data_IF_687555732828
#
_entry.id   IF_687555732828
#
_cell.length_a   1.000
_cell.length_b   1.000
_cell.length_c   1.000
_cell.angle_alpha   90.00
_cell.angle_beta   90.00
_cell.angle_gamma   90.00
#
_symmetry.space_group_name_H-M   'P 1'
#
loop_
_entity.id
_entity.type
_entity.pdbx_description
1 polymer ?
#
# COMPACT_ATOMS: atom_id res chain seq x y z
N UNK A 1 0.61 -28.17 2.55
CA UNK A 1 1.18 -27.53 1.90
C UNK A 1 1.19 -25.86 1.56
N UNK A 2 1.97 -24.97 2.67
CA UNK A 2 2.00 -23.88 2.78
C UNK A 2 2.34 -23.25 1.62
N UNK A 3 1.39 -22.20 0.89
CA UNK A 3 1.52 -21.75 -0.42
C UNK A 3 2.06 -20.39 -0.21
N UNK A 4 2.99 -20.24 1.24
CA UNK A 4 3.05 -18.86 2.08
C UNK A 4 4.27 -18.20 1.34
N UNK A 5 5.04 -18.39 0.03
CA UNK A 5 5.72 -17.74 -0.53
C UNK A 5 6.03 -17.48 -2.00
N UNK A 6 4.18 -17.28 -2.52
CA UNK A 6 4.62 -16.72 -3.73
C UNK A 6 4.08 -14.92 -3.78
N UNK A 7 4.71 -14.60 -5.12
CA UNK A 7 4.76 -13.43 -5.71
C UNK A 7 3.10 -12.73 -5.86
N UNK A 8 2.65 -11.49 -5.07
CA UNK A 8 1.14 -11.34 -5.38
C UNK A 8 1.28 -9.71 -6.17
N UNK A 9 0.92 -9.71 -7.32
CA UNK A 9 0.49 -8.65 -7.78
C UNK A 9 -0.98 -7.65 -6.99
N UNK A 10 -0.20 -6.70 -6.78
CA UNK A 10 -0.65 -5.09 -6.06
C UNK A 10 -1.34 -4.45 -6.80
N UNK A 11 -2.20 -4.06 -7.07
CA UNK A 11 -2.43 -2.52 -7.73
C UNK A 11 -2.46 -1.71 -6.76
N UNK A 12 -1.31 -0.35 -7.42
CA UNK A 12 -0.72 0.51 -6.86
C UNK A 12 -1.35 1.92 -7.24
N UNK A 13 -1.63 2.74 -6.53
CA UNK A 13 -2.04 3.97 -6.46
C UNK A 13 -1.26 4.97 -5.69
N UNK A 14 -0.13 5.86 -6.36
CA UNK A 14 0.39 6.59 -5.54
C UNK A 14 -0.14 8.00 -5.86
N UNK A 15 -0.77 9.15 -4.85
CA UNK A 15 -1.04 9.77 -4.53
C UNK A 15 -0.24 10.80 -4.03
N UNK A 16 0.21 12.13 -4.60
CA UNK A 16 0.79 13.67 -3.76
C UNK A 16 -0.35 14.25 -3.11
N UNK A 17 -0.56 14.28 -1.55
CA UNK A 17 -1.46 15.24 -1.28
C UNK A 17 -0.76 16.73 -1.29
N UNK A 18 -1.91 17.31 -1.17
CA UNK A 18 -1.83 18.89 -1.11
C UNK A 18 -0.40 19.68 -0.33
N UNK A 19 0.04 20.36 -0.41
CA UNK A 19 1.17 21.26 0.32
C UNK A 19 0.63 21.60 1.36
N UNK A 20 -0.68 22.08 1.41
CA UNK A 20 -1.85 22.71 2.80
C UNK A 20 -2.14 21.45 3.35
N UNK A 21 -2.66 20.49 2.75
CA UNK A 21 -3.42 19.11 3.99
C UNK A 21 -2.17 18.52 4.65
N UNK A 22 -2.91 17.61 5.40
CA UNK A 22 -1.73 16.98 6.18
C UNK A 22 -1.92 15.43 6.23
N UNK A 23 -0.74 15.33 6.14
CA UNK A 23 -0.43 13.55 5.39
C UNK A 23 -1.61 12.51 6.08
N UNK A 24 -1.78 12.69 7.55
CA UNK A 24 -2.12 11.85 8.53
C UNK A 24 -3.83 12.05 8.46
N UNK A 25 -4.41 13.14 7.63
CA UNK A 25 -5.51 13.37 7.43
C UNK A 25 -6.45 13.26 6.13
N UNK A 26 -5.40 13.03 5.11
CA UNK A 26 -5.46 13.26 3.90
C UNK A 26 -6.21 11.90 3.67
N UNK A 27 -7.11 11.56 2.74
CA UNK A 27 -7.63 10.47 2.03
C UNK A 27 -7.21 10.36 0.53
N UNK A 28 -7.16 11.30 -0.44
CA UNK A 28 -6.71 11.96 -1.40
C UNK A 28 -5.61 13.04 -1.72
N UNK A 29 -5.45 12.66 -3.03
CA UNK A 29 -4.04 13.66 -3.29
C UNK A 29 -4.26 13.92 -5.05
N UNK A 30 -3.29 14.00 -6.02
CA UNK A 30 -3.06 13.96 -7.03
C UNK A 30 -2.30 12.40 -7.86
N UNK A 31 -3.57 11.78 -8.43
CA UNK A 31 -2.91 11.08 -9.31
C UNK A 31 -1.41 11.34 -9.51
N UNK A 32 -0.09 10.38 -9.67
CA UNK A 32 1.05 10.53 -9.81
C UNK A 32 1.56 9.33 -10.73
N UNK A 33 0.84 8.46 -9.83
CA UNK A 33 0.87 7.02 -10.37
C UNK A 33 0.13 6.39 -10.28
N UNK A 34 -0.21 5.03 -11.37
CA UNK A 34 -2.03 4.23 -11.31
C UNK A 34 -1.11 2.92 -12.02
N UNK A 35 -0.34 1.99 -11.47
CA UNK A 35 0.26 0.75 -11.76
C UNK A 35 0.25 -0.29 -11.19
N UNK A 36 1.23 -1.46 -11.50
CA UNK A 36 0.70 -2.65 -10.65
C UNK A 36 2.20 -3.16 -10.16
N UNK A 37 2.38 -3.42 -8.66
CA UNK A 37 3.53 -3.95 -8.29
C UNK A 37 3.38 -5.67 -8.56
N UNK A 38 4.74 -6.39 -8.34
CA UNK A 38 4.50 -7.47 -8.05
C UNK A 38 5.40 -7.64 -6.66
N UNK A 39 4.57 -8.24 -5.25
CA UNK A 39 5.41 -7.82 -4.33
C UNK A 39 5.33 -9.70 -3.60
N UNK A 40 6.79 -8.92 -2.92
CA UNK A 40 7.22 -10.86 -2.56
C UNK A 40 5.54 -11.01 -1.06
N UNK A 41 4.92 -12.33 -1.13
CA UNK A 41 3.52 -12.60 -0.13
C UNK A 41 4.20 -12.97 1.43
N UNK A 42 5.35 -12.72 1.24
CA UNK A 42 5.88 -12.73 2.58
C UNK A 42 6.60 -11.27 2.89
N UNK A 43 6.21 -10.15 2.33
CA UNK A 43 6.27 -8.67 2.71
C UNK A 43 5.60 -8.75 3.66
N UNK A 44 5.86 -8.28 5.00
CA UNK A 44 5.23 -7.45 6.21
C UNK A 44 4.33 -6.31 5.61
N UNK A 45 3.45 -6.21 6.47
CA UNK A 45 2.01 -4.95 6.33
C UNK A 45 3.44 -3.93 6.26
N UNK A 46 3.66 -4.00 7.73
CA UNK A 46 4.58 -2.56 8.27
C UNK A 46 5.90 -2.12 6.91
N UNK A 47 6.17 -3.26 5.86
CA UNK A 47 7.15 -2.60 5.07
C UNK A 47 6.59 -2.70 3.56
N UNK A 48 5.10 -2.55 3.62
CA UNK A 48 4.87 -2.76 2.37
C UNK A 48 4.76 -1.73 1.48
N UNK A 49 4.59 -0.29 1.95
CA UNK A 49 5.27 1.01 1.40
C UNK A 49 6.42 1.11 0.91
N UNK A 50 7.44 0.90 1.76
CA UNK A 50 8.99 1.02 1.46
C UNK A 50 9.10 -0.42 0.58
N UNK A 51 8.52 -1.57 0.30
CA UNK A 51 9.23 -2.07 -0.39
C UNK A 51 8.57 -1.75 -1.85
N UNK A 52 7.16 -1.38 -2.15
CA UNK A 52 6.50 -0.98 -3.44
C UNK A 52 7.08 0.15 -4.00
N UNK A 53 7.36 1.15 -2.88
CA UNK A 53 7.79 2.33 -3.72
C UNK A 53 8.87 2.30 -4.15
N UNK A 54 10.09 1.10 -3.46
CA UNK A 54 11.44 1.01 -3.35
C UNK A 54 11.31 0.41 -5.08
N UNK A 55 10.71 -1.17 -4.95
CA UNK A 55 10.19 -1.58 -6.41
C UNK A 55 9.91 -0.64 -7.60
N UNK A 56 9.55 0.02 -7.59
CA UNK A 56 8.76 1.40 -8.49
C UNK A 56 9.92 2.30 -8.42
N UNK A 57 10.76 2.64 -8.12
CA UNK A 57 12.22 3.12 -8.54
C UNK A 57 11.87 4.76 -7.82
N UNK A 58 10.98 4.62 -6.81
CA UNK A 58 10.65 5.89 -5.91
C UNK A 58 11.12 5.87 -4.24
N UNK A 59 12.26 5.69 -3.91
CA UNK A 59 12.80 5.61 -2.29
C UNK A 59 12.86 6.75 -1.50
N UNK A 60 12.85 7.85 -2.75
CA UNK A 60 12.87 8.55 -2.04
C UNK A 60 11.60 9.52 -1.51
N UNK A 61 10.23 8.69 -1.63
CA UNK A 61 9.10 9.36 -1.19
C UNK A 61 8.50 8.66 0.27
N UNK A 62 9.58 7.24 0.24
CA UNK A 62 9.43 6.78 1.22
C UNK A 62 8.76 7.44 3.07
N UNK A 63 9.97 8.45 2.90
CA UNK A 63 9.56 8.55 4.42
C UNK A 63 8.60 9.96 4.81
N UNK A 64 8.09 10.39 3.68
CA UNK A 64 7.26 11.39 3.51
C UNK A 64 5.93 10.90 2.86
N UNK A 65 5.80 9.27 3.07
CA UNK A 65 4.51 8.49 2.75
C UNK A 65 3.65 7.84 4.02
N UNK A 66 2.34 7.65 3.53
CA UNK A 66 1.44 6.86 4.18
C UNK A 66 0.70 5.81 3.20
N UNK A 67 0.82 4.86 3.78
CA UNK A 67 -0.26 3.85 2.63
C UNK A 67 -1.76 3.10 3.74
N UNK A 68 -2.45 3.30 2.78
CA UNK A 68 -3.67 2.84 2.99
C UNK A 68 -4.16 1.87 2.21
N UNK A 69 -4.96 0.72 2.47
CA UNK A 69 -5.83 -0.21 1.28
C UNK A 69 -7.25 0.06 1.52
N UNK A 70 -7.31 -0.21 0.02
CA UNK A 70 -8.68 0.26 -0.80
C UNK A 70 -9.27 -1.08 -1.43
N UNK A 71 -10.38 -1.62 -1.00
CA UNK A 71 -11.28 -2.33 -1.31
C UNK A 71 -12.12 -2.01 -2.35
N UNK A 72 -12.09 -2.12 -3.44
CA UNK A 72 -12.77 -2.08 -4.37
C UNK A 72 -13.32 -0.41 -4.73
N UNK A 73 -14.37 0.03 -4.04
CA UNK A 73 -15.11 1.42 -4.21
C UNK A 73 -14.99 2.13 -2.77
N UNK A 74 -14.59 1.11 -1.41
CA UNK A 74 -15.11 1.27 -0.34
C UNK A 74 -13.56 2.66 -0.17
N UNK A 75 -14.07 3.13 1.19
CA UNK A 75 -13.44 4.13 1.52
C UNK A 75 -11.79 3.53 2.40
N UNK A 76 -10.78 3.98 1.47
CA UNK A 76 -9.30 3.63 1.82
C UNK A 76 -9.12 3.57 3.47
N UNK A 77 -9.09 2.60 3.87
CA UNK A 77 -8.76 2.07 5.07
C UNK A 77 -7.16 2.46 5.83
N UNK A 78 -6.88 2.70 6.97
CA UNK A 78 -5.84 2.79 7.48
C UNK A 78 -4.95 1.03 7.78
N UNK A 79 -4.03 0.75 7.93
CA UNK A 79 -3.34 -0.55 8.24
C UNK A 79 -3.60 -1.03 9.89
N UNK A 80 -4.01 0.07 10.78
CA UNK A 80 -3.88 -0.11 12.22
C UNK A 80 -5.43 -0.05 11.82
N UNK A 81 -6.41 -0.43 11.31
CA UNK A 81 -7.92 -0.65 10.68
C UNK A 81 -8.11 -2.11 10.57
N UNK A 82 -7.55 -2.44 9.81
CA UNK A 82 -6.79 -3.83 9.42
C UNK A 82 -6.61 -5.08 10.27
N UNK A 83 -5.66 -4.38 10.70
CA UNK A 83 -4.84 -5.49 11.57
C UNK A 83 -4.00 -4.77 12.97
N UNK A 84 -3.83 -5.57 14.07
CA UNK A 84 -3.30 -4.89 15.30
C UNK A 84 -2.10 -5.29 15.61
N UNK A 85 -1.52 -6.55 14.69
CA UNK A 85 -0.45 -6.79 14.35
C UNK A 85 0.23 -7.01 12.68
N UNK A 86 1.08 -5.38 12.77
CA UNK A 86 1.71 -4.98 11.19
C UNK A 86 2.80 -5.57 11.02
N UNK A 87 2.99 -6.94 11.66
CA UNK A 87 4.12 -7.77 11.25
C UNK A 87 3.06 -8.75 10.47
N UNK A 88 2.34 -9.03 10.69
CA UNK A 88 1.45 -9.68 9.08
C UNK A 88 1.85 -9.96 7.92
N UNK A 89 2.08 -10.93 7.34
CA UNK A 89 2.02 -11.26 5.99
C UNK A 89 1.15 -10.80 5.02
N UNK A 90 1.67 -9.86 3.98
CA UNK A 90 0.84 -9.41 3.35
C UNK A 90 0.12 -10.41 2.46
N UNK A 91 0.73 -11.74 2.12
CA UNK A 91 -0.14 -13.01 1.93
C UNK A 91 -1.51 -13.23 2.21
N UNK A 92 -1.66 -13.31 4.22
CA UNK A 92 -2.56 -14.04 4.93
C UNK A 92 -3.29 -13.00 5.16
N UNK A 93 -3.52 -11.55 4.93
CA UNK A 93 -4.65 -10.62 5.07
C UNK A 93 -4.94 -10.32 3.41
N UNK A 94 -4.35 -10.18 2.49
CA UNK A 94 -4.79 -10.07 1.18
C UNK A 94 -4.60 -11.08 -0.36
N UNK A 95 -4.05 -12.18 -0.10
CA UNK A 95 -3.85 -13.17 -1.54
C UNK A 95 -5.71 -13.59 -1.56
N UNK A 96 -6.04 -13.53 -0.84
CA UNK A 96 -7.36 -14.39 -1.54
C UNK A 96 -8.74 -13.12 -2.25
N UNK A 97 -7.98 -11.54 -1.63
CA UNK A 97 -9.05 -10.51 -2.12
C UNK A 97 -8.15 -9.97 -3.03
N UNK A 98 -6.94 -10.58 -3.59
CA UNK A 98 -6.24 -9.41 -4.62
C UNK A 98 -6.73 -8.70 -5.03
N UNK A 99 -7.71 -9.19 -6.33
CA UNK A 99 -8.14 -8.69 -7.39
C UNK A 99 -9.17 -7.28 -6.96
N UNK A 100 -9.30 -7.14 -5.67
CA UNK A 100 -10.01 -6.72 -5.08
C UNK A 100 -9.31 -5.09 -4.21
N UNK A 101 -8.14 -5.36 -3.94
CA UNK A 101 -7.11 -4.73 -3.09
C UNK A 101 -6.27 -4.09 -3.74
N UNK A 102 -6.19 -2.40 -3.66
CA UNK A 102 -5.37 -1.43 -4.00
C UNK A 102 -4.69 -1.12 -2.93
N UNK A 103 -3.77 -1.14 -3.10
CA UNK A 103 -2.46 -0.32 -2.11
C UNK A 103 -2.82 1.49 -2.53
N UNK A 104 -3.16 2.48 -2.01
CA UNK A 104 -3.04 3.61 -1.99
C UNK A 104 -2.11 4.23 -1.38
N UNK A 105 -0.98 4.88 -1.62
CA UNK A 105 0.06 5.52 -1.34
C UNK A 105 0.30 7.00 -1.44
N UNK A 106 -0.37 7.68 -0.17
CA UNK A 106 -0.42 9.12 -0.01
C UNK A 106 0.92 9.71 0.15
N UNK A 107 1.89 10.77 -0.37
CA UNK A 107 3.00 11.15 -0.20
C UNK A 107 3.12 12.76 -0.14
N UNK A 108 3.96 13.36 0.24
CA UNK A 108 4.63 14.88 0.16
C UNK A 108 5.59 14.79 -0.48
N UNK A 109 5.92 15.83 -0.92
CA UNK A 109 7.14 16.13 -1.67
C UNK A 109 7.81 17.70 -1.14
#
# INVERSE_FOLDING_TARGET
>A
MNDTGGMLPMHVLVEQVRPQHCLSCAHDGQPLLDTFAIVSGQTMLSELVDTVLSALGMPQLIQDSRGLIQLNNWKPLAFETITDNQDELIANLFKEISGAVSLKILTKQ
#
